data_IF_520067272837
#
_entry.id   IF_520067272837
#
_cell.length_a   1.000
_cell.length_b   1.000
_cell.length_c   1.000
_cell.angle_alpha   90.00
_cell.angle_beta   90.00
_cell.angle_gamma   90.00
#
_symmetry.space_group_name_H-M   'P 1'
#
loop_
_entity.id
_entity.type
_entity.pdbx_description
1 polymer ?
#
# COMPACT_ATOMS: atom_id res chain seq x y z
N UNK A 1 -6.16 10.53 -1.17
CA UNK A 1 -6.84 10.10 -0.34
C UNK A 1 -6.87 10.47 1.00
N UNK A 2 -7.74 10.24 2.28
CA UNK A 2 -7.50 10.40 3.54
C UNK A 2 -6.96 9.08 3.96
N UNK A 3 -6.05 9.11 5.02
CA UNK A 3 -5.52 7.92 6.02
C UNK A 3 -5.39 8.59 7.05
N UNK A 4 -6.27 8.36 8.60
CA UNK A 4 -6.00 8.90 9.79
C UNK A 4 -4.75 7.95 9.92
N UNK A 5 -4.25 7.93 10.94
CA UNK A 5 -3.33 7.17 11.68
C UNK A 5 -3.60 6.18 12.27
N UNK A 6 -4.64 6.10 12.74
CA UNK A 6 -5.68 4.83 13.29
C UNK A 6 -6.04 3.56 11.99
N UNK A 7 -5.84 2.72 12.37
CA UNK A 7 -6.57 1.60 11.50
C UNK A 7 -7.86 1.85 11.35
N UNK A 8 -8.43 1.83 12.25
CA UNK A 8 -10.44 1.92 12.02
C UNK A 8 -10.58 2.79 10.93
N UNK A 9 -11.62 2.55 10.92
CA UNK A 9 -12.20 3.25 8.76
C UNK A 9 -10.69 4.23 8.23
N UNK A 10 -9.82 2.98 8.42
CA UNK A 10 -8.44 4.04 7.13
C UNK A 10 -8.44 3.21 5.48
N UNK A 11 -8.97 4.29 5.11
CA UNK A 11 -9.87 3.41 3.31
C UNK A 11 -8.41 2.73 2.84
N UNK A 12 -7.11 3.38 2.99
CA UNK A 12 -5.85 3.30 2.81
C UNK A 12 -5.53 1.91 2.77
N UNK A 13 -5.91 1.91 3.97
CA UNK A 13 -5.74 -0.14 4.45
C UNK A 13 -6.43 -1.02 3.86
N UNK A 14 -7.94 -0.37 3.76
CA UNK A 14 -8.88 -1.24 2.88
C UNK A 14 -8.70 -1.53 1.82
N UNK A 15 -8.15 -0.30 1.22
CA UNK A 15 -7.61 -0.62 -0.49
C UNK A 15 -6.46 -1.52 -0.23
N UNK A 16 -5.67 -2.03 0.54
CA UNK A 16 -4.47 -2.55 0.41
C UNK A 16 -4.72 -3.81 0.67
N UNK A 17 -5.66 -3.93 2.28
CA UNK A 17 -6.64 -5.55 2.62
C UNK A 17 -7.45 -6.05 1.40
N UNK A 18 -8.02 -5.44 0.66
CA UNK A 18 -8.79 -6.17 -0.20
C UNK A 18 -8.73 -5.74 -1.69
N UNK A 19 -7.98 -5.01 -2.34
CA UNK A 19 -7.48 -4.63 -3.02
C UNK A 19 -6.42 -5.04 -3.81
N UNK A 20 -5.15 -4.75 -2.87
CA UNK A 20 -3.80 -4.88 -3.17
C UNK A 20 -3.03 -6.14 -2.95
N UNK A 21 -3.67 -6.69 -1.52
CA UNK A 21 -2.87 -7.85 -1.15
C UNK A 21 -3.17 -9.26 -1.62
N UNK A 22 -4.30 -8.89 -2.44
CA UNK A 22 -5.18 -10.41 -3.14
C UNK A 22 -4.27 -10.49 -4.36
N UNK A 23 -3.74 -8.93 -4.78
CA UNK A 23 -3.42 -9.34 -6.33
C UNK A 23 -1.79 -9.56 -6.67
N UNK A 24 -1.44 -8.47 -5.93
CA UNK A 24 0.03 -8.36 -5.65
C UNK A 24 0.86 -9.60 -4.94
N UNK A 25 0.09 -10.41 -4.19
CA UNK A 25 0.97 -10.91 -3.21
C UNK A 25 2.31 -10.65 -2.10
N UNK A 26 2.68 -9.45 -2.21
CA UNK A 26 3.48 -8.52 -1.45
C UNK A 26 3.09 -7.56 -1.55
N UNK A 27 3.38 -6.83 -0.54
CA UNK A 27 3.66 -5.55 -0.89
C UNK A 27 4.74 -4.80 -0.19
N UNK A 28 5.37 -4.41 -1.38
CA UNK A 28 6.73 -3.16 -0.66
C UNK A 28 6.53 -1.72 -0.50
N UNK A 29 7.03 -1.17 0.29
CA UNK A 29 6.55 0.37 1.12
C UNK A 29 7.96 0.60 1.24
N UNK A 30 8.43 1.36 0.02
CA UNK A 30 9.95 1.95 0.00
C UNK A 30 10.11 3.65 0.46
N UNK A 31 11.24 3.65 1.35
CA UNK A 31 11.23 4.99 2.17
C UNK A 31 12.65 5.20 1.95
N UNK A 32 12.79 6.08 2.54
CA UNK A 32 14.39 6.56 2.62
C UNK A 32 15.11 5.83 4.04
N UNK A 33 16.57 5.46 3.53
CA UNK A 33 16.98 4.81 4.61
C UNK A 33 16.87 5.30 6.23
N UNK A 34 16.79 6.86 6.04
CA UNK A 34 16.94 7.42 7.66
C UNK A 34 15.49 7.47 7.80
N UNK A 35 14.54 7.05 7.44
CA UNK A 35 13.47 6.65 7.63
C UNK A 35 12.76 5.19 8.54
N UNK A 36 13.88 4.04 8.34
CA UNK A 36 13.72 3.21 8.38
C UNK A 36 14.07 1.83 6.88
N UNK A 37 14.34 2.97 5.95
CA UNK A 37 14.72 1.48 4.93
C UNK A 37 13.25 1.29 4.43
N UNK A 38 13.40 0.72 3.01
CA UNK A 38 11.97 0.03 2.37
C UNK A 38 11.73 -1.16 3.17
N UNK A 39 10.59 -1.66 3.64
CA UNK A 39 10.26 -3.06 3.95
C UNK A 39 9.10 -3.50 3.32
N UNK A 40 8.85 -4.72 3.27
CA UNK A 40 8.23 -5.89 2.33
C UNK A 40 7.22 -6.53 3.44
N UNK A 41 5.93 -7.25 2.96
CA UNK A 41 4.94 -7.69 3.79
C UNK A 41 4.28 -8.66 2.83
N UNK A 42 4.18 -9.65 3.20
CA UNK A 42 3.72 -11.05 2.65
C UNK A 42 2.24 -11.04 2.70
N UNK A 43 1.90 -10.52 4.08
CA UNK A 43 0.57 -10.95 4.26
C UNK A 43 0.10 -9.43 5.13
N UNK A 44 -1.29 -9.43 4.80
CA UNK A 44 -2.02 -7.67 5.62
C UNK A 44 -1.65 -7.41 7.03
N UNK A 45 -2.02 -8.86 7.55
CA UNK A 45 -2.05 -8.02 8.95
C UNK A 45 -0.56 -8.24 9.60
N UNK A 46 0.29 -8.29 8.79
CA UNK A 46 1.96 -7.79 9.29
C UNK A 46 1.91 -6.59 8.94
N UNK A 47 1.22 -5.93 7.66
CA UNK A 47 1.38 -4.27 7.52
C UNK A 47 0.25 -3.43 8.06
N UNK A 48 -0.80 -4.47 8.84
CA UNK A 48 -1.77 -3.66 9.97
C UNK A 48 -1.30 -3.32 10.86
N UNK A 49 -0.06 -4.43 11.63
CA UNK A 49 0.08 -4.24 12.72
C UNK A 49 1.46 -3.03 13.22
N UNK A 50 2.33 -3.00 11.67
CA UNK A 50 3.43 -1.98 11.45
C UNK A 50 2.96 -1.03 11.55
N UNK A 51 1.77 -0.68 10.92
CA UNK A 51 0.85 0.78 10.61
C UNK A 51 0.38 1.11 11.83
N UNK A 52 0.05 0.33 12.86
CA UNK A 52 -1.05 0.82 14.31
C UNK A 52 0.45 0.63 15.35
N UNK A 53 1.47 0.04 15.29
CA UNK A 53 2.54 0.46 15.73
C UNK A 53 3.40 1.82 15.51
N UNK A 54 2.86 2.67 14.55
CA UNK A 54 3.55 3.81 14.10
C UNK A 54 5.13 4.01 13.29
N UNK A 55 4.72 2.97 12.77
CA UNK A 55 6.19 2.09 12.62
C UNK A 55 6.46 2.25 10.88
N UNK A 56 5.18 2.76 10.40
CA UNK A 56 4.80 2.55 8.67
C UNK A 56 4.22 4.05 8.86
N UNK A 57 4.39 5.19 8.36
CA UNK A 57 3.96 7.03 8.25
C UNK A 57 2.68 6.79 7.63
N UNK A 58 1.94 7.53 7.70
CA UNK A 58 0.76 7.62 6.82
C UNK A 58 0.93 8.21 5.20
N UNK A 59 2.07 8.90 5.12
CA UNK A 59 2.43 9.08 3.63
C UNK A 59 2.93 8.04 2.78
N UNK A 60 4.06 7.23 3.91
CA UNK A 60 4.29 6.07 3.12
C UNK A 60 3.36 4.87 2.70
N UNK A 61 2.39 4.47 3.40
CA UNK A 61 1.07 3.76 3.32
C UNK A 61 0.59 4.08 2.16
N UNK A 62 0.17 5.23 2.02
CA UNK A 62 -0.33 6.13 0.81
C UNK A 62 0.13 5.96 -0.53
N UNK A 63 1.33 6.23 -0.56
CA UNK A 63 2.35 6.23 -1.79
C UNK A 63 2.35 4.93 -2.41
N UNK A 64 2.77 3.54 -1.18
CA UNK A 64 2.75 2.56 -1.78
C UNK A 64 1.30 1.48 -2.02
N UNK A 65 -0.21 2.22 -1.86
CA UNK A 65 -0.96 1.91 -2.01
C UNK A 65 -1.23 2.11 -3.33
N UNK A 66 -0.86 3.35 -3.93
CA UNK A 66 -0.66 4.10 -5.24
C UNK A 66 -0.28 3.69 -6.28
N UNK A 67 0.89 2.90 -5.81
CA UNK A 67 2.09 2.43 -6.69
C UNK A 67 1.56 0.91 -7.31
N UNK A 68 0.96 0.27 -5.87
CA UNK A 68 0.88 -1.31 -6.11
C UNK A 68 -0.65 -0.83 -7.08
N UNK A 69 -1.87 -0.12 -6.81
CA UNK A 69 -3.11 0.60 -7.59
C UNK A 69 -2.61 0.78 -9.11
N UNK A 70 -1.42 1.11 -9.31
CA UNK A 70 -1.16 1.61 -10.56
C UNK A 70 -0.73 0.36 -11.41
N UNK A 71 0.13 -0.69 -10.79
CA UNK A 71 0.71 -1.60 -11.42
C UNK A 71 -0.21 -2.46 -11.87
N UNK A 72 -1.39 -2.78 -10.95
CA UNK A 72 -2.63 -3.81 -11.12
C UNK A 72 -3.24 -2.88 -12.11
N UNK A 73 -3.79 -1.76 -12.36
CA UNK A 73 -4.18 -1.49 -13.42
C UNK A 73 -3.54 -0.70 -15.11
N UNK A 74 -2.27 -1.23 -14.54
CA UNK A 74 -1.57 -0.80 -16.24
C UNK A 74 -2.16 -1.87 -17.36
N UNK A 75 -2.55 -3.02 -17.10
CA UNK A 75 -3.13 -3.74 -18.42
C UNK A 75 -4.51 -2.97 -19.01
N UNK A 76 -5.06 -2.77 -18.06
CA UNK A 76 -6.15 -2.13 -18.50
C UNK A 76 -6.23 -0.24 -19.11
N UNK A 77 -5.45 0.13 -18.51
CA UNK A 77 -4.76 1.94 -19.01
C UNK A 77 -4.29 1.29 -20.10
N UNK A 78 -3.44 0.47 -20.29
CA UNK A 78 -2.77 0.12 -22.44
C UNK A 78 -3.77 -0.62 -23.13
N UNK A 79 -4.97 -1.12 -22.61
CA UNK A 79 -6.08 -1.92 -22.93
C UNK A 79 -7.05 -0.70 -23.39
N UNK A 80 -7.85 0.38 -22.84
CA UNK A 80 -7.79 1.33 -23.09
C UNK A 80 -7.41 2.92 -24.02
N UNK A 81 -6.05 3.08 -23.73
CA UNK A 81 -5.66 4.14 -23.60
C UNK A 81 -4.82 3.81 -25.06
N UNK A 82 -4.40 2.58 -25.34
CA UNK A 82 -3.64 2.34 -26.22
C UNK A 82 -3.68 0.94 -27.80
N UNK A 83 -5.03 0.90 -27.11
CA UNK A 83 -5.97 0.27 -27.92
C UNK A 83 -6.84 0.43 -29.03
#
# INVERSE_FOLDING_TARGET
AFCPPEVENNPVLQILQYHVFPRAGMVTIRRPAKFGGDREFSVYEDLERAYAAGEIHPLDLKTAAGDHLIDILAPVHDYVCNG
#
